data_IF_251869386727
#
_entry.id   IF_251869386727
#
_cell.length_a   1.000
_cell.length_b   1.000
_cell.length_c   1.000
_cell.angle_alpha   90.00
_cell.angle_beta   90.00
_cell.angle_gamma   90.00
#
_symmetry.space_group_name_H-M   'P 1'
#
loop_
_entity.id
_entity.type
_entity.pdbx_description
1 polymer ?
#
# COMPACT_ATOMS: atom_id res chain seq x y z
N UNK A 1 -19.76 6.96 4.93
CA UNK A 1 -19.63 6.34 4.30
C UNK A 1 -18.41 5.70 4.41
N UNK A 2 -17.84 5.19 4.65
CA UNK A 2 -16.51 4.94 4.57
C UNK A 2 -15.79 5.22 3.17
N UNK A 3 -14.86 5.50 3.24
CA UNK A 3 -13.65 5.72 2.53
C UNK A 3 -13.36 4.43 1.11
N UNK A 4 -13.66 3.69 1.47
CA UNK A 4 -13.47 2.19 1.30
C UNK A 4 -11.26 1.51 1.65
N UNK A 5 -11.28 0.95 1.09
CA UNK A 5 -9.77 0.33 1.19
C UNK A 5 -8.91 1.01 0.56
N UNK A 6 -7.17 1.36 0.72
CA UNK A 6 -6.01 1.26 0.00
C UNK A 6 -5.60 0.10 -0.13
N UNK A 7 -4.92 0.29 -1.65
CA UNK A 7 -4.17 -1.05 -1.51
C UNK A 7 -2.71 -0.53 -2.36
N UNK A 8 -1.56 -0.96 -2.11
CA UNK A 8 -0.34 -0.89 -1.96
C UNK A 8 0.30 -1.71 -3.12
N UNK A 9 0.55 -1.82 -4.12
CA UNK A 9 1.76 -3.53 -4.62
C UNK A 9 3.03 -2.54 -4.42
N UNK A 10 3.80 -4.02 -4.00
CA UNK A 10 4.95 -3.32 -4.18
C UNK A 10 6.17 -3.18 -5.85
N UNK A 11 6.44 -2.50 -5.95
CA UNK A 11 7.11 -2.10 -7.31
C UNK A 11 8.50 -2.55 -7.69
N UNK A 12 9.51 -3.50 -6.86
CA UNK A 12 10.35 -3.68 -6.65
C UNK A 12 10.41 -4.82 -8.01
N UNK A 13 11.53 -5.30 -8.66
CA UNK A 13 11.45 -5.91 -10.28
C UNK A 13 11.45 -7.32 -9.03
N UNK A 14 11.13 -8.44 -9.48
CA UNK A 14 10.89 -9.59 -8.71
C UNK A 14 9.88 -9.41 -7.27
N UNK A 15 9.20 -8.57 -7.25
CA UNK A 15 8.55 -8.83 -5.64
C UNK A 15 7.25 -8.31 -6.43
N UNK A 16 6.22 -8.94 -6.18
CA UNK A 16 4.48 -9.61 -5.96
C UNK A 16 3.58 -9.00 -4.53
N UNK A 17 4.37 -8.18 -3.81
CA UNK A 17 4.09 -8.12 -2.68
C UNK A 17 2.41 -7.13 -2.93
N UNK A 18 1.41 -7.88 -1.89
CA UNK A 18 0.35 -6.63 -1.94
C UNK A 18 0.43 -6.47 -0.82
N UNK A 19 -0.38 -5.14 -0.52
CA UNK A 19 -1.15 -5.35 0.93
C UNK A 19 -2.02 -4.35 0.86
N UNK A 20 -3.37 -4.32 1.73
CA UNK A 20 -4.58 -3.11 1.48
C UNK A 20 -4.70 -3.28 3.48
N UNK A 21 -5.00 -2.16 3.13
CA UNK A 21 -5.23 -1.39 4.59
C UNK A 21 -6.46 -0.48 4.48
N UNK A 22 -6.89 -0.43 5.81
CA UNK A 22 -8.59 0.88 5.90
C UNK A 22 -8.49 1.85 5.67
N UNK A 23 -6.56 2.80 5.34
CA UNK A 23 -6.65 3.71 5.39
C UNK A 23 -5.26 4.65 4.77
N UNK A 24 -5.19 5.59 4.69
CA UNK A 24 -3.63 6.11 3.96
C UNK A 24 -2.88 5.88 4.70
N UNK A 25 -2.86 6.32 6.13
CA UNK A 25 -1.65 6.27 6.82
C UNK A 25 -1.02 4.65 7.42
N UNK A 26 -1.93 3.53 7.22
CA UNK A 26 -2.24 2.27 7.95
C UNK A 26 -1.36 1.68 6.79
N UNK A 27 -1.88 2.30 5.24
CA UNK A 27 -1.35 1.39 3.78
C UNK A 27 0.13 1.70 4.15
N UNK A 28 0.29 3.33 4.23
CA UNK A 28 1.56 4.13 3.57
C UNK A 28 2.63 2.87 4.94
N UNK A 29 2.24 2.85 6.26
CA UNK A 29 3.36 2.22 7.41
C UNK A 29 3.54 0.70 6.97
N UNK A 30 2.97 0.21 6.51
CA UNK A 30 2.64 -1.23 6.09
C UNK A 30 3.70 -1.47 4.61
N UNK A 31 3.63 -0.21 3.69
CA UNK A 31 4.09 -0.18 2.68
C UNK A 31 5.83 -0.02 2.82
N UNK A 32 5.82 0.92 4.07
CA UNK A 32 7.82 1.37 4.84
C UNK A 32 7.71 -0.20 5.43
N UNK A 33 7.29 -1.04 5.98
CA UNK A 33 7.83 -1.93 6.90
C UNK A 33 8.48 -2.54 5.68
N UNK A 34 7.67 -3.33 4.88
CA UNK A 34 7.74 -4.61 3.64
C UNK A 34 9.26 -3.92 3.10
N UNK A 35 9.01 -2.30 2.68
CA UNK A 35 10.48 -1.95 2.04
C UNK A 35 11.92 -1.96 3.07
N UNK A 36 11.59 -1.35 4.37
CA UNK A 36 12.95 -1.75 4.77
C UNK A 36 13.36 -3.20 5.27
N UNK A 37 11.93 -4.17 5.49
CA UNK A 37 12.36 -5.23 5.87
C UNK A 37 12.78 -6.35 4.63
N UNK A 38 11.94 -6.08 3.82
CA UNK A 38 12.34 -7.04 2.21
C UNK A 38 13.19 -7.05 1.61
N UNK A 39 13.31 -5.15 1.41
CA UNK A 39 14.77 -5.00 0.58
C UNK A 39 15.46 -3.66 0.91
N UNK A 40 15.51 -3.68 2.47
CA UNK A 40 16.45 -2.66 2.99
C UNK A 40 16.57 -1.56 2.52
N UNK A 41 15.63 -1.11 2.24
CA UNK A 41 15.49 0.53 1.14
C UNK A 41 14.72 1.53 2.10
N UNK A 42 14.13 2.60 1.68
CA UNK A 42 13.13 3.51 2.37
C UNK A 42 12.43 3.93 1.39
N UNK A 43 11.34 4.51 1.70
CA UNK A 43 10.87 5.28 0.71
C UNK A 43 10.05 5.93 1.16
N UNK A 44 9.76 7.36 0.59
CA UNK A 44 9.25 8.44 1.64
C UNK A 44 7.37 8.37 1.21
N UNK A 45 6.67 8.74 2.74
CA UNK A 45 5.17 8.53 2.38
C UNK A 45 4.63 9.19 1.64
N UNK A 46 5.10 10.24 0.47
CA UNK A 46 4.20 10.82 -0.74
C UNK A 46 4.50 9.88 -1.40
N UNK A 47 5.88 9.80 -1.53
CA UNK A 47 5.75 8.46 -2.81
C UNK A 47 4.81 6.83 -2.79
N UNK A 48 4.86 6.77 -1.47
CA UNK A 48 3.93 5.63 -1.29
C UNK A 48 2.79 5.75 -1.87
N UNK A 49 2.08 6.97 -1.19
CA UNK A 49 0.94 7.84 -1.23
C UNK A 49 0.76 7.58 -2.90
N UNK A 50 1.69 8.03 -3.95
CA UNK A 50 1.11 8.50 -5.10
C UNK A 50 0.71 7.56 -5.57
N UNK A 51 1.00 6.18 -5.44
CA UNK A 51 0.68 4.95 -6.05
C UNK A 51 -0.57 3.70 -5.08
N UNK A 52 -0.73 4.24 -4.24
CA UNK A 52 -1.97 4.03 -3.80
C UNK A 52 -3.28 3.93 -4.90
N UNK A 53 -4.02 2.57 -4.53
CA UNK A 53 -5.28 2.22 -5.36
C UNK A 53 -6.20 2.13 -4.32
N UNK A 54 -7.28 2.69 -4.70
CA UNK A 54 -8.73 2.64 -4.10
C UNK A 54 -9.39 1.00 -4.35
N UNK A 55 -9.73 0.79 -3.27
CA UNK A 55 -10.40 -0.89 -3.42
C UNK A 55 -11.60 -0.29 -3.13
N UNK A 56 -12.86 -0.58 -4.03
CA UNK A 56 -14.14 -0.46 -3.18
C UNK A 56 -14.20 -1.22 -2.16
N UNK A 57 -15.16 -0.73 -1.47
CA UNK A 57 -15.55 -1.14 -0.07
C UNK A 57 -16.07 -2.35 -0.40
N UNK A 58 -16.79 -2.50 -1.33
CA UNK A 58 -17.62 -4.29 -1.33
C UNK A 58 -17.27 -4.70 -2.57
N UNK A 59 -17.12 -5.41 -3.06
CA UNK A 59 -17.36 -5.65 -4.14
C UNK A 59 -18.86 -6.60 -4.99
N UNK A 60 -19.34 -6.11 -4.81
CA UNK A 60 -20.01 -6.64 -4.86
C UNK A 60 -20.87 -7.56 -4.88
N UNK A 61 -21.11 -7.20 -5.09
CA UNK A 61 -21.65 -7.89 -5.33
C UNK A 61 -22.23 -8.25 -5.44
#
# INVERSE_FOLDING_TARGET
MTDGAKRWTCVEAGCSYELVAADVPSAVQGAQRHIAEEHGSFELEEMIEDVLEDVPERAER
#
